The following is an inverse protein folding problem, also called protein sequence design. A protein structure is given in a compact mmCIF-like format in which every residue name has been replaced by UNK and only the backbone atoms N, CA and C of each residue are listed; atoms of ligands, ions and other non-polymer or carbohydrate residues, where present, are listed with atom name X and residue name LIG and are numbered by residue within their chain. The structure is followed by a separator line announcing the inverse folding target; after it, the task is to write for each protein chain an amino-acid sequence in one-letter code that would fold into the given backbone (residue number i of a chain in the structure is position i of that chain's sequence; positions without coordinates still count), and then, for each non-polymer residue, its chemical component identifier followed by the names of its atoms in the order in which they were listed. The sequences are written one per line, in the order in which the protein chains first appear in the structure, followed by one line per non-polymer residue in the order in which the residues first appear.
data_IF_118775732239
#
_entry.id   IF_118775732239
#
_cell.length_a   1.000
_cell.length_b   1.000
_cell.length_c   1.000
_cell.angle_alpha   90.00
_cell.angle_beta   90.00
_cell.angle_gamma   90.00
#
_symmetry.space_group_name_H-M   'P 1'
#
loop_
_entity.id
_entity.type
_entity.pdbx_description
1 polymer ?
#
# COMPACT_ATOMS: atom_id res chain seq x y z
N UNK A 1 -13.63 13.37 30.97
CA UNK A 1 -12.35 13.19 30.32
C UNK A 1 -12.33 13.04 28.53
N UNK A 2 -12.99 13.33 27.95
CA UNK A 2 -13.26 13.33 26.48
C UNK A 2 -12.13 12.55 25.64
N UNK A 3 -12.26 11.79 25.16
CA UNK A 3 -10.69 11.39 24.66
C UNK A 3 -9.88 12.44 23.39
N UNK A 4 -9.54 13.36 23.33
CA UNK A 4 -8.82 13.71 22.60
C UNK A 4 -8.63 12.98 21.07
N UNK A 5 -9.33 13.07 20.23
CA UNK A 5 -9.50 12.08 19.10
C UNK A 5 -9.37 13.61 18.14
N UNK A 6 -7.52 13.11 17.77
CA UNK A 6 -7.05 13.86 16.78
C UNK A 6 -7.76 13.31 15.79
N UNK A 7 -8.51 13.99 14.78
CA UNK A 7 -8.86 13.40 13.79
C UNK A 7 -7.48 13.93 12.43
N UNK A 8 -6.69 12.94 12.45
CA UNK A 8 -5.79 12.83 11.37
C UNK A 8 -6.69 12.43 9.83
N UNK A 9 -6.94 13.38 9.10
CA UNK A 9 -7.40 13.38 7.63
C UNK A 9 -6.44 12.30 6.87
N UNK A 10 -6.78 11.50 6.10
CA UNK A 10 -5.88 10.53 5.00
C UNK A 10 -6.77 10.75 3.95
N UNK A 11 -6.27 10.76 2.92
CA UNK A 11 -6.84 10.40 1.48
C UNK A 11 -6.12 8.67 1.49
N UNK A 12 -7.82 8.07 1.13
CA UNK A 12 -8.16 6.99 1.02
C UNK A 12 -8.15 5.98 -0.07
N UNK A 13 -7.63 5.54 -0.68
CA UNK A 13 -8.34 4.84 -2.20
C UNK A 13 -7.32 3.57 -2.68
N UNK A 14 -7.27 2.61 -3.75
CA UNK A 14 -6.60 2.32 -4.70
C UNK A 14 -5.42 3.49 -4.97
N UNK A 15 -4.27 2.57 -4.96
CA UNK A 15 -3.24 2.67 -5.71
C UNK A 15 -2.34 2.50 -6.77
N UNK A 16 -1.77 3.21 -8.11
CA UNK A 16 -1.31 2.29 -9.25
C UNK A 16 -0.53 3.13 -9.65
N UNK A 17 0.90 1.98 -10.19
CA UNK A 17 2.05 3.38 -10.98
C UNK A 17 2.07 1.86 -11.79
N UNK A 18 1.64 3.02 -13.46
CA UNK A 18 2.09 2.15 -14.56
C UNK A 18 3.73 2.78 -15.22
N UNK A 19 4.65 1.36 -15.13
CA UNK A 19 5.91 2.11 -15.55
C UNK A 19 5.55 2.61 -17.43
N UNK A 20 6.37 3.14 -17.86
CA UNK A 20 6.36 3.70 -19.20
C UNK A 20 6.80 2.22 -20.24
N UNK A 21 6.06 2.46 -21.45
CA UNK A 21 6.85 1.42 -22.24
C UNK A 21 7.95 1.42 -22.29
N UNK A 22 8.91 0.31 -21.84
CA UNK A 22 10.43 -0.13 -22.44
C UNK A 22 11.01 0.56 -21.45
N UNK A 23 10.28 0.98 -19.86
CA UNK A 23 11.30 1.05 -19.15
C UNK A 23 11.81 0.09 -17.95
N UNK A 24 12.50 0.13 -17.21
CA UNK A 24 13.04 -0.90 -16.42
C UNK A 24 12.57 -0.61 -14.84
N UNK A 25 11.69 0.30 -15.19
CA UNK A 25 10.99 0.26 -13.56
C UNK A 25 9.95 -0.61 -13.45
N UNK A 26 9.59 -1.25 -12.28
CA UNK A 26 8.52 -2.18 -12.07
C UNK A 26 7.41 -1.73 -11.70
N UNK A 27 6.35 -1.90 -12.25
CA UNK A 27 4.79 -1.18 -11.67
C UNK A 27 4.40 -2.14 -10.45
N UNK A 28 3.48 -1.44 -9.73
CA UNK A 28 3.05 -1.61 -8.91
C UNK A 28 1.30 -1.46 -8.66
N UNK A 29 0.24 -2.22 -8.06
CA UNK A 29 -1.22 -1.84 -7.70
C UNK A 29 -1.30 -2.25 -6.02
N UNK A 30 -1.98 -1.17 -5.41
CA UNK A 30 -2.22 -1.53 -4.24
C UNK A 30 -3.97 -1.39 -3.72
N UNK A 31 -4.62 -2.37 -3.28
CA UNK A 31 -5.61 -2.20 -3.48
C UNK A 31 -6.51 -1.31 -2.44
N UNK A 32 -5.96 -0.57 -1.05
CA UNK A 32 -6.31 0.60 -0.57
C UNK A 32 -4.70 0.68 0.25
N UNK A 33 -4.48 2.36 0.57
CA UNK A 33 -4.16 2.73 0.75
C UNK A 33 -4.51 4.23 1.84
N UNK A 34 -3.73 4.09 2.96
CA UNK A 34 -4.04 5.20 4.08
C UNK A 34 -2.88 5.91 3.52
N UNK A 35 -3.08 7.39 3.04
CA UNK A 35 -2.04 8.30 2.82
C UNK A 35 -2.23 9.49 4.15
N UNK A 36 -1.99 9.47 4.87
CA UNK A 36 -1.99 10.65 6.04
C UNK A 36 -1.63 11.58 6.30
N UNK A 37 -1.67 12.81 6.49
CA UNK A 37 -1.39 14.53 6.65
C UNK A 37 -0.56 14.67 7.67
N UNK A 38 -0.02 13.52 8.68
CA UNK A 38 0.75 13.29 9.28
C UNK A 38 2.19 12.58 9.03
N UNK A 39 2.71 12.11 7.32
CA UNK A 39 3.17 11.47 6.52
C UNK A 39 3.31 10.01 7.11
N UNK A 40 2.26 9.59 7.15
CA UNK A 40 2.13 7.97 7.74
C UNK A 40 1.78 7.50 6.41
N UNK A 41 1.98 6.23 5.68
CA UNK A 41 1.31 5.98 4.68
C UNK A 41 1.01 4.26 5.51
N UNK A 42 -0.43 3.61 5.32
CA UNK A 42 -0.72 2.25 5.60
C UNK A 42 -0.89 1.98 4.15
N UNK A 43 -0.90 0.74 4.00
CA UNK A 43 -0.69 0.11 3.15
C UNK A 43 -1.68 -1.17 3.02
N UNK A 44 -2.35 -1.85 2.38
CA UNK A 44 -3.72 -3.21 2.31
C UNK A 44 -3.93 -3.76 1.72
N UNK A 45 -3.93 -5.16 1.41
CA UNK A 45 -4.11 -6.20 0.21
C UNK A 45 -5.24 -6.73 0.65
N UNK A 46 -6.33 -6.66 0.14
CA UNK A 46 -7.56 -7.30 -0.06
C UNK A 46 -7.56 -9.13 0.13
N UNK A 47 -7.58 -10.15 0.32
CA UNK A 47 -7.37 -11.46 0.28
C UNK A 47 -8.63 -12.06 0.08
N UNK A 48 -8.99 -12.85 -0.61
CA UNK A 48 -10.51 -13.36 -0.88
C UNK A 48 -10.07 -15.07 -0.60
N UNK A 49 -10.33 -16.02 -0.27
CA UNK A 49 -10.20 -17.51 0.01
C UNK A 49 -11.15 -18.12 0.46
N UNK A 50 -11.35 -19.24 0.21
CA UNK A 50 -12.27 -20.28 0.37
C UNK A 50 -11.65 -21.36 1.88
N UNK A 51 -10.30 -20.97 1.86
CA UNK A 51 -9.44 -21.54 2.92
C UNK A 51 -8.29 -20.55 3.76
N UNK A 52 -8.22 -20.79 5.02
CA UNK A 52 -7.09 -20.29 5.48
C UNK A 52 -5.89 -19.58 4.73
N UNK A 53 -6.12 -18.78 4.73
CA UNK A 53 -5.07 -18.00 3.42
C UNK A 53 -3.56 -17.44 4.63
N UNK A 54 -2.59 -18.26 4.45
CA UNK A 54 -1.51 -17.75 5.31
C UNK A 54 -0.23 -16.79 4.29
N UNK A 55 -0.27 -16.22 4.98
CA UNK A 55 0.68 -15.19 4.71
C UNK A 55 1.87 -15.63 4.29
N UNK A 56 2.64 -16.31 3.27
CA UNK A 56 3.93 -17.13 3.20
C UNK A 56 5.19 -15.85 2.86
N UNK A 57 6.18 -16.37 2.44
CA UNK A 57 7.73 -15.59 2.02
C UNK A 57 7.34 -15.25 0.93
N UNK A 58 6.43 -15.39 0.15
CA UNK A 58 6.00 -15.10 -1.53
C UNK A 58 5.41 -13.82 -1.23
N UNK A 59 4.30 -13.96 -0.87
CA UNK A 59 3.32 -12.51 -0.20
C UNK A 59 4.25 -11.67 0.50
N UNK A 60 4.88 -11.47 1.45
CA UNK A 60 5.75 -10.98 2.26
C UNK A 60 6.50 -9.96 1.00
N UNK A 61 6.99 -10.99 0.21
CA UNK A 61 8.63 -10.28 -0.59
C UNK A 61 7.75 -9.54 -1.92
N UNK A 62 6.71 -10.01 -2.11
CA UNK A 62 5.30 -9.31 -3.39
C UNK A 62 4.83 -7.94 -2.29
N UNK A 63 4.54 -7.74 -1.49
CA UNK A 63 4.59 -6.89 0.12
C UNK A 63 5.47 -5.66 -0.01
N UNK A 64 6.55 -5.76 0.29
CA UNK A 64 7.79 -5.61 0.01
C UNK A 64 8.13 -5.07 -1.12
N UNK A 65 8.08 -5.82 -2.01
CA UNK A 65 8.39 -5.19 -3.48
C UNK A 65 6.86 -3.79 -4.19
N UNK A 66 5.75 -3.67 -3.45
CA UNK A 66 4.96 -2.81 -3.55
C UNK A 66 5.21 -1.76 -2.63
N UNK A 67 6.11 -1.99 -1.70
CA UNK A 67 6.28 -0.70 -0.86
C UNK A 67 7.89 -0.16 -1.24
N UNK A 68 8.28 -0.98 -2.10
CA UNK A 68 9.82 -0.71 -2.66
C UNK A 68 9.14 0.74 -3.90
N UNK A 69 8.41 0.41 -4.80
CA UNK A 69 7.74 0.77 -5.74
C UNK A 69 6.88 2.16 -5.48
N UNK A 70 6.06 2.10 -4.21
CA UNK A 70 5.30 3.23 -3.76
C UNK A 70 6.57 4.69 -3.24
N UNK A 71 7.68 3.90 -2.58
CA UNK A 71 8.56 4.94 -1.87
C UNK A 71 9.50 5.24 -3.04
N UNK A 72 9.76 4.74 -4.33
CA UNK A 72 10.62 5.65 -5.58
C UNK A 72 9.79 6.62 -6.23
N UNK A 73 8.57 6.76 -6.01
CA UNK A 73 7.25 7.70 -6.52
C UNK A 73 6.85 8.47 -5.57
N UNK A 74 7.18 8.60 -4.87
CA UNK A 74 7.21 9.50 -3.54
C UNK A 74 8.10 10.34 -2.83
N UNK A 75 9.31 9.91 -3.47
CA UNK A 75 10.55 10.47 -3.01
C UNK A 75 11.10 10.54 -4.27
#
# INVERSE_FOLDING_TARGET
MALDLQKINAHIGGWRFIPKKGSKEEGAQIDLLFDREDGVITLCEIKNSEHPFSVDKANAKQLAQKMTVLKSILL
#
